data_IF_366481427209
#
_entry.id   IF_366481427209
#
_cell.length_a   1.000
_cell.length_b   1.000
_cell.length_c   1.000
_cell.angle_alpha   90.00
_cell.angle_beta   90.00
_cell.angle_gamma   90.00
#
_symmetry.space_group_name_H-M   'P 1'
#
loop_
_entity.id
_entity.type
_entity.pdbx_description
1 polymer ?
#
# COMPACT_ATOMS: atom_id res chain seq x y z
N UNK A 1 -13.02 -9.99 9.81
CA UNK A 1 -12.70 -9.64 7.87
C UNK A 1 -13.09 -8.22 8.44
N UNK A 2 -12.56 -7.06 8.03
CA UNK A 2 -13.62 -6.03 8.11
C UNK A 2 -14.09 -5.35 6.75
N UNK A 3 -14.99 -4.99 6.97
CA UNK A 3 -15.99 -4.42 5.36
C UNK A 3 -15.65 -2.77 5.21
N UNK A 4 -14.67 -2.42 4.34
CA UNK A 4 -14.66 -0.73 3.93
C UNK A 4 -15.64 -1.01 2.78
N UNK A 5 -16.48 0.66 3.11
CA UNK A 5 -16.84 1.08 1.83
C UNK A 5 -15.95 2.68 1.24
N UNK A 6 -16.49 3.10 0.02
CA UNK A 6 -17.91 2.95 -0.40
C UNK A 6 -18.58 2.03 -1.24
N UNK A 7 -19.92 1.25 -1.62
CA UNK A 7 -20.57 0.34 -2.00
C UNK A 7 -19.42 0.26 -3.20
N UNK A 8 -19.54 -0.76 -4.33
CA UNK A 8 -18.98 -0.82 -5.38
C UNK A 8 -19.83 -2.08 -6.51
N UNK A 9 -19.49 -1.71 -7.50
CA UNK A 9 -20.58 -2.44 -8.66
C UNK A 9 -19.89 -3.51 -8.16
N UNK A 10 -18.91 -4.40 -7.99
CA UNK A 10 -18.11 -5.59 -7.78
C UNK A 10 -17.74 -5.78 -6.22
N UNK A 11 -17.76 -7.18 -5.61
CA UNK A 11 -16.86 -7.11 -4.27
C UNK A 11 -15.59 -7.34 -4.58
N UNK A 12 -15.34 -6.88 -3.82
CA UNK A 12 -12.97 -6.95 -3.48
C UNK A 12 -13.04 -7.53 -2.71
N UNK A 13 -12.10 -8.55 -2.10
CA UNK A 13 -11.42 -8.91 -0.92
C UNK A 13 -10.49 -8.65 -1.48
N UNK A 14 -9.51 -8.05 -0.71
CA UNK A 14 -8.05 -7.71 -0.14
C UNK A 14 -7.55 -8.95 1.07
N UNK A 15 -6.26 -9.56 0.69
CA UNK A 15 -5.51 -9.92 1.18
C UNK A 15 -3.98 -9.80 1.26
N UNK A 16 -3.08 -10.44 2.18
CA UNK A 16 -1.68 -10.74 2.30
C UNK A 16 -1.66 -11.66 1.37
N UNK A 17 0.16 -11.44 0.98
CA UNK A 17 0.28 -12.85 0.61
C UNK A 17 0.33 -14.35 1.29
N UNK A 18 0.63 -14.11 2.76
CA UNK A 18 0.37 -14.80 3.50
C UNK A 18 -0.83 -15.56 3.52
N UNK A 19 -2.03 -14.91 3.73
CA UNK A 19 -3.14 -15.10 3.94
C UNK A 19 -3.45 -16.08 2.68
N UNK A 20 -3.54 -15.51 1.10
CA UNK A 20 -3.55 -16.24 0.27
C UNK A 20 -2.94 -17.80 0.05
N UNK A 21 -1.66 -17.58 0.97
CA UNK A 21 -1.23 -19.19 0.84
C UNK A 21 -1.62 -20.59 1.44
N UNK A 22 -2.06 -19.55 2.83
CA UNK A 22 -2.62 -20.44 4.09
C UNK A 22 -3.75 -20.83 3.39
N UNK A 23 -4.70 -20.28 2.62
CA UNK A 23 -6.11 -20.33 2.24
C UNK A 23 -6.22 -20.93 1.14
N UNK A 24 -4.73 -21.52 0.36
CA UNK A 24 -4.68 -22.25 -1.23
C UNK A 24 -5.04 -21.44 -2.31
N UNK A 25 -5.74 -19.95 -2.10
CA UNK A 25 -5.66 -19.23 -3.07
C UNK A 25 -4.52 -18.39 -3.99
N UNK A 26 -4.93 -18.77 -5.31
CA UNK A 26 -3.80 -17.89 -6.12
C UNK A 26 -3.30 -16.33 -5.84
N UNK A 27 -2.33 -16.08 -5.70
CA UNK A 27 -1.58 -14.88 -5.26
C UNK A 27 -1.25 -13.90 -6.34
N UNK A 28 -2.64 -13.02 -6.44
CA UNK A 28 -2.88 -11.91 -7.90
C UNK A 28 -2.54 -10.91 -7.15
N UNK A 29 -1.34 -9.89 -7.54
CA UNK A 29 -1.20 -8.79 -6.81
C UNK A 29 -2.14 -7.51 -8.23
N UNK A 30 -2.60 -6.67 -7.66
CA UNK A 30 -3.65 -5.61 -8.34
C UNK A 30 -3.72 -4.54 -7.48
N UNK A 31 -3.88 -3.67 -8.75
CA UNK A 31 -4.42 -2.37 -8.36
C UNK A 31 -6.35 -2.15 -7.69
N UNK A 32 -6.10 -1.73 -6.88
CA UNK A 32 -7.60 -1.69 -6.01
C UNK A 32 -8.49 -1.25 -6.83
N UNK A 33 -9.62 -2.05 -7.44
CA UNK A 33 -10.82 -1.86 -8.29
C UNK A 33 -9.98 -2.75 -9.69
N UNK A 34 -8.89 -3.34 -10.05
CA UNK A 34 -8.87 -4.06 -10.93
C UNK A 34 -8.55 -5.56 -10.49
N UNK A 35 -10.46 -6.54 -11.01
CA UNK A 35 -10.81 -7.45 -10.24
C UNK A 35 -10.35 -8.60 -11.59
N UNK A 36 -10.31 -8.34 -13.23
CA UNK A 36 -10.45 -8.88 -13.92
C UNK A 36 -9.87 -10.36 -13.60
N UNK A 37 -9.90 -11.31 -14.39
CA UNK A 37 -9.16 -12.31 -13.98
C UNK A 37 -8.51 -13.06 -12.98
N UNK A 38 -8.79 -12.40 -11.68
CA UNK A 38 -8.52 -12.13 -10.29
C UNK A 38 -9.41 -13.94 -9.42
N UNK A 39 -8.87 -14.49 -8.63
CA UNK A 39 -9.65 -15.76 -8.19
C UNK A 39 -10.81 -15.00 -7.51
N UNK A 40 -11.42 -16.27 -7.24
CA UNK A 40 -12.95 -15.94 -6.58
C UNK A 40 -12.77 -16.96 -4.67
N UNK A 41 -13.62 -16.77 -4.16
CA UNK A 41 -13.42 -17.25 -2.55
C UNK A 41 -14.94 -17.92 -2.35
N UNK A 42 -14.84 -18.15 -1.27
CA UNK A 42 -16.19 -18.38 -0.13
C UNK A 42 -16.47 -17.17 0.68
N UNK A 43 -17.42 -16.47 1.30
CA UNK A 43 -17.08 -15.73 2.63
C UNK A 43 -18.64 -16.86 3.36
N UNK A 44 -17.64 -17.16 4.57
CA UNK A 44 -18.85 -18.09 5.62
C UNK A 44 -18.74 -17.08 6.59
N UNK A 45 -20.44 -16.81 7.21
CA UNK A 45 -20.18 -15.88 7.93
C UNK A 45 -21.79 -16.82 9.09
N UNK A 46 -22.34 -15.81 10.29
CA UNK A 46 -23.30 -16.10 11.02
C UNK A 46 -24.96 -16.61 9.98
N UNK A 47 -25.39 -15.98 9.31
CA UNK A 47 -26.04 -16.21 8.20
C UNK A 47 -25.73 -16.84 7.48
N UNK A 48 -24.65 -17.26 6.60
CA UNK A 48 -24.74 -18.33 5.15
C UNK A 48 -23.72 -17.77 4.54
N UNK A 49 -23.37 -18.73 3.59
CA UNK A 49 -22.32 -18.68 2.90
C UNK A 49 -22.56 -18.11 1.20
N UNK A 50 -21.70 -16.70 0.84
CA UNK A 50 -21.52 -16.17 -0.47
C UNK A 50 -20.46 -16.50 -1.01
N UNK A 51 -20.70 -16.76 -2.42
CA UNK A 51 -19.40 -17.40 -3.57
C UNK A 51 -19.18 -15.75 -3.88
N UNK A 52 -18.27 -15.50 -3.98
CA UNK A 52 -17.50 -14.22 -5.13
C UNK A 52 -16.65 -14.89 -5.90
N UNK A 53 -17.61 -15.14 -7.60
CA UNK A 53 -16.54 -15.52 -8.78
C UNK A 53 -15.16 -15.12 -8.94
N UNK A 54 -15.03 -14.11 -8.61
CA UNK A 54 -14.01 -12.84 -8.84
C UNK A 54 -13.58 -12.09 -7.93
N UNK A 55 -12.34 -11.39 -7.66
CA UNK A 55 -12.54 -10.42 -7.08
C UNK A 55 -11.72 -10.03 -5.79
N UNK A 56 -10.92 -11.23 -5.31
CA UNK A 56 -9.34 -11.45 -4.49
C UNK A 56 -8.38 -11.11 -4.91
N UNK A 57 -8.02 -9.96 -4.37
CA UNK A 57 -6.57 -9.39 -5.08
C UNK A 57 -5.47 -9.21 -3.60
N UNK A 58 -4.02 -9.47 -3.75
CA UNK A 58 -3.21 -8.68 -3.60
C UNK A 58 -3.37 -7.43 -3.60
N UNK A 59 -3.88 -6.49 -2.69
CA UNK A 59 -3.85 -4.65 -3.02
C UNK A 59 -2.63 -4.50 -3.43
N UNK A 60 -1.94 -3.27 -4.29
CA UNK A 60 -0.68 -3.01 -4.36
C UNK A 60 -0.53 -1.92 -3.82
N UNK A 61 0.94 -1.91 -3.32
CA UNK A 61 0.90 -0.62 -2.19
C UNK A 61 0.73 0.82 -3.14
N UNK A 62 0.70 1.38 -2.34
CA UNK A 62 0.09 2.82 -2.92
C UNK A 62 0.12 4.46 -1.69
N UNK A 63 -0.01 5.31 -2.56
CA UNK A 63 -0.42 6.11 -1.60
C UNK A 63 -1.11 6.77 -1.90
N UNK A 64 -2.22 7.72 -1.13
CA UNK A 64 -2.98 8.20 -1.63
C UNK A 64 -2.48 10.02 -1.63
N UNK A 65 -2.99 10.81 -1.98
CA UNK A 65 -2.46 12.60 -1.88
C UNK A 65 -3.68 13.28 -2.59
N UNK A 66 -3.88 14.29 -2.02
CA UNK A 66 -5.01 15.27 -3.17
C UNK A 66 -4.00 15.72 -3.86
N UNK A 67 -4.96 16.70 -4.58
CA UNK A 67 -4.20 17.20 -6.05
C UNK A 67 -3.07 18.47 -5.41
N UNK A 68 -3.36 19.07 -4.51
CA UNK A 68 -2.38 20.24 -4.00
C UNK A 68 -1.12 19.41 -3.22
N UNK A 69 -1.51 18.66 -2.69
CA UNK A 69 0.19 17.87 -2.38
C UNK A 69 1.05 17.07 -3.46
N UNK A 70 -0.29 16.51 -4.92
CA UNK A 70 0.83 16.20 -5.68
C UNK A 70 1.54 17.09 -6.45
N UNK A 71 0.93 18.13 -6.25
CA UNK A 71 1.50 19.62 -7.15
C UNK A 71 2.71 19.73 -6.25
N UNK A 72 2.24 19.95 -5.14
CA UNK A 72 3.58 20.36 -4.28
C UNK A 72 5.11 19.73 -3.97
N UNK A 73 4.38 18.40 -4.17
CA UNK A 73 5.62 17.12 -4.45
C UNK A 73 5.51 17.20 -5.79
N UNK A 74 5.46 18.03 -6.76
CA UNK A 74 5.84 17.39 -8.03
C UNK A 74 5.60 16.16 -8.78
N UNK A 75 4.43 15.07 -7.90
CA UNK A 75 4.31 13.81 -8.45
C UNK A 75 3.15 13.49 -9.09
N UNK A 76 2.35 12.82 -9.81
CA UNK A 76 1.41 13.09 -10.55
C UNK A 76 1.04 11.41 -10.22
N UNK A 77 -0.50 10.88 -10.82
CA UNK A 77 -1.44 10.23 -10.41
C UNK A 77 -0.89 9.21 -11.13
N UNK A 78 -0.91 7.77 -10.73
CA UNK A 78 0.08 6.70 -11.25
C UNK A 78 1.50 6.47 -11.38
N UNK A 79 2.09 7.66 -11.32
CA UNK A 79 3.54 7.31 -10.93
C UNK A 79 4.06 6.28 -9.72
N UNK A 80 4.65 6.13 -9.75
CA UNK A 80 5.91 4.71 -8.93
C UNK A 80 6.77 5.68 -8.74
N UNK A 81 6.84 5.48 -7.04
CA UNK A 81 7.82 5.87 -6.33
C UNK A 81 8.55 4.97 -5.75
N UNK A 82 9.70 5.49 -4.78
CA UNK A 82 10.13 4.53 -3.71
C UNK A 82 9.73 5.19 -2.49
N UNK A 83 9.33 4.77 -1.10
CA UNK A 83 9.47 5.08 0.32
C UNK A 83 10.01 4.51 1.14
N UNK A 84 10.91 5.49 1.75
CA UNK A 84 11.57 5.21 3.33
C UNK A 84 10.45 4.93 3.96
N UNK A 85 10.08 3.72 4.64
CA UNK A 85 9.79 3.93 6.19
C UNK A 85 10.11 3.57 7.10
N UNK A 86 10.43 4.81 8.24
CA UNK A 86 11.02 4.62 9.78
C UNK A 86 10.26 3.85 10.16
N UNK A 87 11.16 2.52 11.17
CA UNK A 87 10.72 2.09 12.23
C UNK A 87 11.76 1.57 13.08
N UNK A 88 11.56 1.28 14.53
CA UNK A 88 12.29 1.08 15.42
C UNK A 88 13.22 -0.04 14.77
N UNK A 89 14.27 0.15 14.59
CA UNK A 89 15.58 -1.21 13.89
C UNK A 89 15.40 -1.86 12.62
N UNK A 90 13.83 -1.35 11.69
CA UNK A 90 14.20 -2.05 10.77
C UNK A 90 13.14 -0.95 9.64
N UNK A 91 14.11 -0.26 9.12
CA UNK A 91 14.14 0.45 8.52
C UNK A 91 13.76 -0.11 7.05
N UNK A 92 12.85 0.24 6.11
CA UNK A 92 12.90 -0.50 4.49
C UNK A 92 12.41 1.22 3.52
N UNK A 93 13.15 0.84 2.43
CA UNK A 93 12.72 1.22 1.35
C UNK A 93 11.54 0.15 0.55
N UNK A 94 10.59 0.69 0.53
CA UNK A 94 9.44 0.36 -0.20
C UNK A 94 9.60 0.66 -1.50
N UNK A 95 10.13 -0.37 -3.21
CA UNK A 95 9.61 0.19 -4.46
C UNK A 95 8.15 0.29 -5.02
N UNK A 96 7.94 0.63 -6.02
CA UNK A 96 6.62 0.27 -6.68
C UNK A 96 5.32 0.73 -6.24
N UNK A 97 5.52 2.19 -5.08
CA UNK A 97 4.49 2.47 -4.82
C UNK A 97 3.81 3.47 -5.84
N UNK A 98 2.76 2.95 -5.78
CA UNK A 98 2.06 3.74 -7.00
C UNK A 98 1.40 4.89 -6.10
N UNK A 99 1.12 6.08 -6.67
CA UNK A 99 0.69 6.88 -6.24
C UNK A 99 -0.90 7.08 -7.01
N UNK A 100 -1.61 7.58 -5.94
CA UNK A 100 -3.19 7.72 -6.46
C UNK A 100 -3.92 9.64 -5.73
N UNK A 101 -4.53 9.97 -6.79
CA UNK A 101 -4.33 11.53 -6.63
C UNK A 101 -6.00 11.59 -6.95
N UNK A 102 -6.56 11.79 -5.63
CA UNK A 102 -7.82 12.23 -5.74
C UNK A 102 -7.98 13.58 -4.07
N UNK A 103 -9.20 14.44 -4.93
CA UNK A 103 -9.79 15.20 -3.97
C UNK A 103 -9.81 14.97 -2.68
N UNK A 104 -10.45 14.06 -2.31
CA UNK A 104 -11.09 13.18 -1.37
C UNK A 104 -9.95 12.48 -0.20
N UNK A 105 -8.91 12.15 -0.54
CA UNK A 105 -7.84 11.43 -0.67
C UNK A 105 -7.32 12.27 1.18
N UNK A 106 -6.16 11.62 1.78
CA UNK A 106 -5.61 12.58 2.67
C UNK A 106 -4.42 11.45 2.40
N UNK A 107 -2.98 12.41 2.82
CA UNK A 107 -1.72 11.95 2.18
C UNK A 107 -1.59 10.69 3.27
N UNK A 108 -1.43 9.25 2.51
CA UNK A 108 -1.33 7.71 3.65
C UNK A 108 -0.58 6.91 2.41
N UNK A 109 0.07 6.25 3.26
CA UNK A 109 0.70 5.04 2.69
C UNK A 109 -0.38 3.46 2.75
N UNK A 110 -0.85 2.81 1.56
CA UNK A 110 -1.45 2.20 2.41
C UNK A 110 -0.86 0.92 2.29
N UNK A 111 -0.29 -0.27 3.17
CA UNK A 111 0.25 -1.37 2.74
C UNK A 111 -0.53 -2.62 3.18
N UNK A 112 -0.47 -3.56 3.09
CA UNK A 112 -1.09 -4.95 3.66
C UNK A 112 0.36 -5.11 4.80
N UNK A 113 -0.65 -6.69 5.98
CA UNK A 113 -0.34 -6.56 6.81
C UNK A 113 1.22 -7.33 6.52
N UNK A 114 1.86 -8.01 5.73
CA UNK A 114 2.84 -8.80 5.32
C UNK A 114 4.01 -7.11 5.53
N UNK A 115 3.39 -6.34 4.71
CA UNK A 115 4.92 -5.54 4.69
C UNK A 115 4.81 -4.51 5.44
N UNK A 116 3.36 -4.27 6.47
CA UNK A 116 3.61 -3.52 7.50
C UNK A 116 4.53 -4.39 9.01
N UNK A 117 4.32 -5.57 8.48
CA UNK A 117 4.92 -6.52 9.48
C UNK A 117 6.51 -6.16 9.56
N UNK A 118 6.90 -6.15 8.27
CA UNK A 118 8.25 -6.10 7.48
C UNK A 118 9.02 -4.66 8.07
N UNK A 119 8.23 -3.59 8.35
CA UNK A 119 8.99 -2.64 8.78
C UNK A 119 8.43 -2.11 10.58
N UNK A 120 7.90 -3.28 10.91
CA UNK A 120 7.82 -3.02 12.40
C UNK A 120 6.53 -2.06 12.84
N UNK A 121 5.33 -2.16 11.99
CA UNK A 121 4.41 -0.29 12.05
C UNK A 121 3.65 -0.37 13.65
N UNK A 122 4.17 -0.94 14.43
CA UNK A 122 3.56 -1.16 15.65
C UNK A 122 3.59 0.32 16.55
N UNK A 123 3.52 1.17 15.99
CA UNK A 123 4.47 2.57 16.46
C UNK A 123 3.77 3.74 15.21
N UNK A 124 3.17 4.46 15.47
CA UNK A 124 3.11 5.96 14.54
C UNK A 124 4.05 5.93 13.49
N UNK A 125 3.65 4.69 12.61
CA UNK A 125 4.83 4.86 11.56
C UNK A 125 4.15 5.82 10.31
N UNK A 126 5.87 6.00 9.89
CA UNK A 126 5.91 7.28 8.89
C UNK A 126 6.45 6.83 7.87
N UNK A 127 6.45 7.56 6.61
CA UNK A 127 7.55 7.02 5.19
C UNK A 127 7.93 8.39 4.92
N UNK A 128 9.04 8.77 4.20
CA UNK A 128 9.56 9.64 3.38
C UNK A 128 9.37 9.05 1.82
N UNK A 129 9.06 9.64 0.83
CA UNK A 129 9.02 9.56 -0.44
C UNK A 129 10.63 9.76 -1.06
N UNK A 130 11.10 9.25 -1.30
CA UNK A 130 12.32 8.84 -2.32
C UNK A 130 11.94 8.90 -4.06
N UNK A 131 12.28 10.57 -4.70
CA UNK A 131 12.51 10.35 -5.92
C UNK A 131 13.26 9.79 -6.74
N UNK A 132 14.83 9.93 -6.57
CA UNK A 132 15.73 8.78 -7.26
C UNK A 132 16.82 8.47 -6.64
N UNK A 133 17.37 7.14 -7.06
CA UNK A 133 18.70 7.11 -7.16
C UNK A 133 19.58 7.47 -7.82
N UNK A 134 20.10 8.95 -8.02
CA UNK A 134 20.89 9.33 -8.60
C UNK A 134 22.68 8.51 -8.70
N UNK A 135 23.37 8.38 -9.83
CA UNK A 135 24.69 8.20 -9.46
C UNK A 135 25.61 8.37 -8.30
N UNK A 136 25.45 9.65 -8.19
CA UNK A 136 26.23 10.20 -7.03
C UNK A 136 24.85 10.37 -5.69
N UNK A 137 23.77 10.04 -5.62
CA UNK A 137 23.43 9.72 -4.31
C UNK A 137 24.18 9.06 -2.77
N UNK A 138 23.91 9.89 -2.21
CA UNK A 138 24.73 9.19 -0.91
C UNK A 138 23.61 8.69 0.04
N UNK A 139 23.17 7.60 -0.08
CA UNK A 139 22.06 6.93 0.67
C UNK A 139 22.24 7.27 2.27
N UNK A 140 23.55 7.26 2.77
CA UNK A 140 23.66 7.40 3.94
C UNK A 140 23.40 8.67 4.57
N UNK A 141 24.09 9.78 4.02
CA UNK A 141 23.88 11.34 4.20
C UNK A 141 22.57 11.71 4.13
N UNK A 142 21.78 10.89 2.63
CA UNK A 142 20.38 11.55 2.47
C UNK A 142 19.34 10.72 4.36
N UNK A 143 20.10 9.71 4.21
CA UNK A 143 19.29 9.43 5.73
C UNK A 143 19.15 10.24 6.79
N UNK A 144 20.76 10.44 7.12
CA UNK A 144 20.82 11.48 8.44
C UNK A 144 20.17 12.24 8.10
N UNK A 145 20.17 13.10 6.92
CA UNK A 145 19.56 14.64 6.78
C UNK A 145 18.22 14.42 7.38
N UNK A 146 17.18 13.53 6.07
CA UNK A 146 15.78 13.04 6.87
C UNK A 146 15.35 13.04 8.27
N UNK A 147 16.14 12.09 8.75
CA UNK A 147 15.83 11.70 9.81
C UNK A 147 16.33 12.73 10.45
N UNK A 148 17.16 13.81 10.99
CA UNK A 148 17.57 15.11 12.10
C UNK A 148 16.38 15.68 11.43
N UNK A 149 16.07 16.13 10.20
CA UNK A 149 14.76 16.92 9.91
C UNK A 149 13.80 16.80 10.74
N UNK A 150 13.39 15.53 11.34
CA UNK A 150 12.05 15.07 11.22
C UNK A 150 12.70 14.99 13.12
N UNK A 151 13.24 15.09 14.04
CA UNK A 151 13.04 15.74 15.06
C UNK A 151 12.80 16.58 16.43
N UNK A 152 12.20 17.72 15.39
CA UNK A 152 11.65 18.73 15.84
C UNK A 152 9.87 19.03 15.62
#
# INVERSE_FOLDING_TARGET
MALLGPFRKNTQVEMSLTDTRKLGIPSVIRQSGDIEGTPGCILSGPYGDIEIPKGVIVAKRHIHMTPDESLALHIKDNDEVFVLTKSYGRALIYADVVVRVHRNYHLAMHVDTDEANAFNSDTEPYGVIVRFFDSNFNTDKWIEDELSGIRR
#
